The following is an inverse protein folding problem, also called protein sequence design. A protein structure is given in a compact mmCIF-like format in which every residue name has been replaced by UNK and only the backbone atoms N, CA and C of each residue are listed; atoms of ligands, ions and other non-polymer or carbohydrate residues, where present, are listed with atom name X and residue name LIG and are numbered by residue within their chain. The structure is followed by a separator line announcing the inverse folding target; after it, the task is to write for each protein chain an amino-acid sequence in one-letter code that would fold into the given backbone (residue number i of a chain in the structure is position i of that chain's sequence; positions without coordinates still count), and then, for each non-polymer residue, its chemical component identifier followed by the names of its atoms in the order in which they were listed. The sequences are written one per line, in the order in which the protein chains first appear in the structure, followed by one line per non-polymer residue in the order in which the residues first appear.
data_IF_380385216894
#
_entry.id   IF_380385216894
#
_cell.length_a   1.000
_cell.length_b   1.000
_cell.length_c   1.000
_cell.angle_alpha   90.00
_cell.angle_beta   90.00
_cell.angle_gamma   90.00
#
_symmetry.space_group_name_H-M   'P 1'
#
loop_
_entity.id
_entity.type
_entity.pdbx_description
1 polymer ?
#
# COMPACT_ATOMS: atom_id res chain seq x y z
N UNK A 1 -12.98 -13.59 10.21
CA UNK A 1 -11.38 -13.68 9.96
C UNK A 1 -10.48 -12.79 9.62
N UNK A 2 -10.15 -12.41 10.57
CA UNK A 2 -9.20 -11.53 10.01
C UNK A 2 -7.65 -11.90 9.20
N UNK A 3 -8.09 -11.27 7.92
CA UNK A 3 -6.68 -11.57 6.79
C UNK A 3 -5.82 -10.58 6.96
N UNK A 4 -4.89 -11.58 7.10
CA UNK A 4 -3.78 -10.59 7.76
C UNK A 4 -3.12 -10.07 5.88
N UNK A 5 -2.44 -9.10 6.00
CA UNK A 5 -1.54 -8.40 5.50
C UNK A 5 -0.54 -7.52 5.88
N UNK A 6 0.88 -8.39 5.57
CA UNK A 6 2.66 -7.85 6.11
C UNK A 6 2.64 -6.77 4.57
N UNK A 7 3.30 -5.29 5.34
CA UNK A 7 4.03 -4.77 4.32
C UNK A 7 5.22 -4.91 4.73
N UNK A 8 6.63 -4.36 3.87
CA UNK A 8 7.53 -4.08 4.06
C UNK A 8 8.36 -3.19 3.22
N UNK A 9 8.95 -2.26 3.79
CA UNK A 9 9.33 -0.95 2.86
C UNK A 9 11.08 -0.97 3.18
N UNK A 10 12.01 -0.19 2.30
CA UNK A 10 12.76 -0.17 2.19
C UNK A 10 13.21 0.89 1.16
N UNK A 11 14.08 2.38 1.90
CA UNK A 11 14.58 3.25 0.56
C UNK A 11 16.33 2.44 0.07
N UNK A 12 16.01 2.08 -1.55
CA UNK A 12 17.12 1.62 -2.18
C UNK A 12 17.97 2.69 -2.30
N UNK A 13 19.24 2.85 -2.01
CA UNK A 13 20.24 4.22 -3.19
C UNK A 13 21.13 3.42 -4.59
N UNK A 14 19.87 2.62 -5.26
CA UNK A 14 20.15 2.66 -7.02
C UNK A 14 18.57 3.18 -7.82
N UNK A 15 18.98 3.54 -8.94
CA UNK A 15 17.65 3.60 -9.51
C UNK A 15 16.71 2.81 -9.58
N UNK A 16 15.16 3.13 -9.42
CA UNK A 16 14.36 2.50 -9.38
C UNK A 16 14.10 1.63 -10.82
N UNK A 17 14.73 1.81 -11.56
CA UNK A 17 14.94 1.36 -13.41
C UNK A 17 15.91 0.09 -12.65
N UNK A 18 17.15 0.55 -12.55
CA UNK A 18 18.06 -0.69 -11.85
C UNK A 18 17.31 -1.92 -10.77
N UNK A 19 16.72 -1.15 -10.16
CA UNK A 19 16.10 -1.98 -9.05
C UNK A 19 14.77 -2.96 -9.79
N UNK A 20 14.23 -2.29 -10.37
CA UNK A 20 13.00 -2.86 -11.00
C UNK A 20 13.52 -4.40 -12.09
N UNK A 21 14.67 -4.05 -12.81
CA UNK A 21 15.08 -4.94 -13.63
C UNK A 21 15.86 -6.46 -13.06
N UNK A 22 16.52 -5.89 -11.87
CA UNK A 22 16.77 -7.02 -11.13
C UNK A 22 15.78 -7.21 -10.07
N UNK A 23 15.25 -7.21 -10.48
CA UNK A 23 13.68 -7.66 -9.48
C UNK A 23 12.74 -8.73 -10.65
N UNK A 24 12.73 -8.46 -11.28
CA UNK A 24 12.11 -9.41 -12.64
C UNK A 24 12.95 -10.42 -13.39
N UNK A 25 13.96 -10.24 -12.42
CA UNK A 25 14.71 -11.45 -12.68
C UNK A 25 14.60 -12.62 -11.80
N UNK A 26 14.10 -13.71 -11.63
CA UNK A 26 13.56 -14.45 -10.43
C UNK A 26 15.34 -15.10 -10.06
N UNK A 27 16.11 -15.29 -11.19
CA UNK A 27 17.30 -16.13 -10.36
C UNK A 27 17.47 -14.96 -9.80
N UNK A 28 17.83 -13.66 -9.43
CA UNK A 28 18.09 -12.85 -8.43
C UNK A 28 17.72 -13.22 -7.14
N UNK A 29 16.43 -13.74 -6.88
CA UNK A 29 15.83 -14.46 -5.74
C UNK A 29 17.05 -15.31 -4.82
N UNK A 30 17.95 -15.87 -5.69
CA UNK A 30 18.97 -16.53 -4.79
C UNK A 30 19.98 -15.96 -4.31
N UNK A 31 19.88 -14.43 -4.80
CA UNK A 31 20.87 -13.68 -3.98
C UNK A 31 20.76 -12.44 -2.94
N UNK A 32 19.39 -12.58 -2.83
CA UNK A 32 19.05 -12.01 -1.40
C UNK A 32 17.91 -12.79 -0.34
N UNK A 33 17.25 -13.37 -0.75
CA UNK A 33 16.21 -14.61 -0.19
C UNK A 33 16.53 -15.49 0.78
N UNK A 34 15.73 -15.53 1.94
CA UNK A 34 16.40 -16.62 2.87
C UNK A 34 15.91 -18.35 2.28
N UNK A 35 14.60 -18.05 1.98
CA UNK A 35 13.86 -19.30 1.42
C UNK A 35 14.16 -20.20 0.57
N UNK A 36 13.79 -19.05 -0.75
CA UNK A 36 13.40 -19.30 -2.10
C UNK A 36 15.32 -19.73 -2.74
N UNK A 37 15.20 -20.93 -3.68
CA UNK A 37 15.96 -21.33 -4.55
C UNK A 37 15.79 -21.92 -5.96
N UNK A 38 15.87 -20.45 -6.60
CA UNK A 38 15.89 -21.09 -8.33
C UNK A 38 17.12 -22.24 -8.85
N UNK A 39 15.59 -23.62 -9.46
CA UNK A 39 16.47 -23.97 -10.03
C UNK A 39 16.89 -23.85 -11.68
N UNK A 40 15.47 -23.98 -12.11
CA UNK A 40 15.14 -24.05 -13.92
C UNK A 40 14.38 -23.05 -14.17
N UNK A 41 14.81 -22.52 -15.50
CA UNK A 41 14.38 -21.70 -16.51
C UNK A 41 13.03 -22.28 -17.01
N UNK A 42 12.02 -22.50 -17.14
CA UNK A 42 10.65 -22.68 -17.93
C UNK A 42 10.55 -21.63 -19.05
N UNK A 43 10.52 -21.10 -18.88
CA UNK A 43 10.17 -19.75 -19.38
C UNK A 43 10.70 -17.83 -19.31
N UNK A 44 10.52 -17.24 -19.92
CA UNK A 44 11.31 -15.73 -19.58
C UNK A 44 10.66 -15.34 -18.24
N UNK A 45 9.62 -15.39 -18.46
CA UNK A 45 8.78 -15.05 -16.67
C UNK A 45 8.70 -16.04 -15.62
N UNK A 46 9.38 -17.61 -15.82
CA UNK A 46 8.90 -18.35 -14.85
C UNK A 46 10.15 -19.11 -14.67
N UNK A 47 10.22 -19.64 -13.43
CA UNK A 47 11.41 -20.70 -12.88
C UNK A 47 10.51 -21.69 -12.05
N UNK A 48 11.13 -22.84 -12.04
CA UNK A 48 11.00 -23.98 -11.20
C UNK A 48 12.21 -23.83 -9.39
N UNK A 49 11.48 -23.65 -8.29
CA UNK A 49 12.67 -23.44 -7.33
C UNK A 49 12.00 -24.17 -6.21
N UNK A 50 12.66 -24.03 -4.87
CA UNK A 50 12.75 -24.37 -3.77
C UNK A 50 12.32 -23.18 -3.01
N UNK A 51 10.95 -24.00 -1.83
CA UNK A 51 10.90 -22.93 -0.49
C UNK A 51 11.39 -23.57 0.57
N UNK A 52 12.19 -23.19 1.84
CA UNK A 52 12.47 -23.74 3.05
C UNK A 52 10.58 -24.06 3.58
N UNK A 53 10.06 -25.45 4.12
CA UNK A 53 8.95 -25.74 4.75
C UNK A 53 8.66 -26.64 3.14
N UNK A 54 8.59 -26.66 2.28
CA UNK A 54 7.98 -27.20 1.54
C UNK A 54 8.76 -28.04 0.99
N UNK A 55 8.47 -29.97 0.75
CA UNK A 55 9.17 -31.07 0.75
C UNK A 55 9.44 -31.15 -1.36
N UNK A 56 8.86 -30.12 -1.66
CA UNK A 56 8.27 -30.24 -3.50
C UNK A 56 9.10 -29.08 -3.78
N UNK A 57 9.44 -28.97 -5.31
CA UNK A 57 9.33 -27.58 -6.15
C UNK A 57 7.89 -26.66 -5.96
N UNK A 58 8.12 -25.70 -6.37
CA UNK A 58 7.61 -24.27 -6.71
C UNK A 58 7.86 -23.83 -7.83
N UNK A 59 6.87 -23.58 -8.43
CA UNK A 59 6.51 -22.81 -9.73
C UNK A 59 6.91 -21.29 -9.17
N UNK A 60 7.39 -20.11 -9.77
CA UNK A 60 7.62 -19.17 -9.32
C UNK A 60 7.55 -18.35 -10.78
N UNK A 61 7.10 -17.31 -10.70
CA UNK A 61 6.31 -16.50 -12.06
C UNK A 61 6.42 -15.00 -11.43
N UNK A 62 6.99 -14.16 -12.25
CA UNK A 62 7.13 -13.25 -12.21
C UNK A 62 5.95 -11.59 -13.50
N UNK A 63 5.50 -10.98 -12.89
CA UNK A 63 4.46 -10.03 -13.62
C UNK A 63 4.47 -8.86 -13.77
N UNK A 64 5.14 -8.09 -14.53
CA UNK A 64 5.09 -6.64 -14.91
C UNK A 64 3.98 -6.10 -14.22
N UNK A 65 3.83 -4.93 -13.79
CA UNK A 65 2.98 -4.07 -13.89
C UNK A 65 3.11 -2.73 -14.54
N UNK A 66 2.30 -2.46 -15.70
CA UNK A 66 2.19 -1.40 -16.45
C UNK A 66 1.75 0.01 -15.81
N UNK A 67 2.77 1.04 -15.18
CA UNK A 67 1.80 2.09 -14.41
C UNK A 67 3.21 3.14 -15.29
N UNK A 68 2.55 4.34 -15.85
CA UNK A 68 3.50 6.04 -16.05
C UNK A 68 4.45 6.39 -15.13
N UNK A 69 3.80 6.01 -13.65
CA UNK A 69 4.13 6.86 -12.33
C UNK A 69 5.36 6.12 -11.47
N UNK A 70 5.01 4.59 -12.09
CA UNK A 70 6.21 3.66 -10.65
C UNK A 70 6.73 2.45 -11.18
N UNK A 71 7.20 1.83 -10.74
CA UNK A 71 7.78 0.49 -11.32
C UNK A 71 6.98 -1.07 -10.34
N UNK A 72 6.44 -1.46 -11.07
CA UNK A 72 5.75 -2.42 -9.69
C UNK A 72 5.63 -3.95 -10.77
N UNK A 73 5.98 -4.70 -10.02
CA UNK A 73 5.79 -6.23 -10.59
C UNK A 73 4.68 -6.95 -9.40
N UNK A 74 4.51 -7.98 -9.67
CA UNK A 74 4.22 -9.21 -8.76
C UNK A 74 4.95 -10.40 -9.38
N UNK A 75 5.19 -11.09 -8.01
CA UNK A 75 5.79 -12.44 -7.72
C UNK A 75 4.70 -13.81 -7.68
N UNK A 76 4.72 -14.46 -8.15
CA UNK A 76 3.41 -14.93 -8.03
C UNK A 76 4.09 -16.82 -7.67
N UNK A 77 3.74 -17.42 -6.49
CA UNK A 77 4.02 -19.00 -6.15
C UNK A 77 2.97 -19.94 -5.90
N UNK A 78 3.42 -20.79 -7.05
CA UNK A 78 2.25 -21.79 -6.51
C UNK A 78 2.90 -23.69 -6.77
N UNK A 79 2.30 -24.31 -6.81
CA UNK A 79 2.25 -25.99 -6.83
C UNK A 79 2.47 -26.60 -7.87
N UNK A 80 1.48 -25.93 -9.16
CA UNK A 80 1.82 -26.27 -9.92
C UNK A 80 1.98 -25.08 -11.35
N UNK A 81 2.34 -25.28 -12.38
CA UNK A 81 2.38 -24.48 -13.87
C UNK A 81 0.84 -23.39 -13.94
N UNK A 82 0.81 -22.06 -13.59
CA UNK A 82 -0.48 -21.13 -13.54
C UNK A 82 -1.26 -21.25 -12.59
N UNK A 83 -0.82 -22.53 -11.75
CA UNK A 83 -1.88 -22.37 -10.86
C UNK A 83 -0.92 -21.52 -9.38
N UNK A 84 -1.47 -20.38 -8.82
CA UNK A 84 -0.82 -19.92 -8.42
C UNK A 84 -1.09 -19.87 -6.64
N UNK A 85 -1.07 -19.73 -5.81
CA UNK A 85 -1.74 -19.53 -4.06
C UNK A 85 -1.12 -18.46 -3.62
N UNK A 86 -0.25 -17.91 -3.90
CA UNK A 86 0.15 -16.75 -3.49
C UNK A 86 0.85 -15.71 -4.03
N UNK A 87 0.19 -14.38 -4.09
CA UNK A 87 0.52 -13.06 -4.83
C UNK A 87 1.39 -12.39 -4.18
N UNK A 88 2.35 -11.76 -4.46
CA UNK A 88 3.41 -10.67 -4.04
C UNK A 88 3.46 -9.38 -4.72
N UNK A 89 2.49 -8.29 -4.48
CA UNK A 89 3.04 -6.98 -5.23
C UNK A 89 4.43 -6.24 -4.50
N UNK A 90 4.71 -6.31 -5.61
CA UNK A 90 6.38 -5.04 -5.28
C UNK A 90 5.46 -3.83 -5.97
N UNK A 91 6.23 -2.65 -5.41
CA UNK A 91 6.25 -1.42 -5.47
C UNK A 91 7.31 -0.11 -5.52
N UNK A 92 8.01 0.05 -6.51
CA UNK A 92 9.31 0.94 -6.63
C UNK A 92 9.10 2.44 -7.03
N UNK A 93 8.53 2.95 -6.01
CA UNK A 93 8.66 4.58 -5.98
C UNK A 93 9.75 5.68 -6.22
N UNK A 94 9.72 5.94 -7.30
CA UNK A 94 11.24 7.03 -7.69
C UNK A 94 10.66 8.37 -6.69
N UNK A 95 11.54 8.71 -6.15
CA UNK A 95 11.67 9.83 -5.02
C UNK A 95 10.93 11.06 -5.65
N UNK A 96 10.98 11.26 -7.18
CA UNK A 96 10.65 12.02 -7.89
C UNK A 96 9.13 12.09 -8.40
N UNK A 97 8.43 10.64 -7.72
CA UNK A 97 7.05 10.40 -7.58
C UNK A 97 6.54 10.92 -6.39
N UNK A 98 7.28 10.76 -5.17
CA UNK A 98 6.67 11.35 -4.21
C UNK A 98 6.83 12.97 -3.80
N UNK A 99 8.09 13.09 -4.80
CA UNK A 99 8.58 15.00 -4.52
C UNK A 99 8.75 15.30 -6.16
N UNK A 100 7.88 15.94 -6.67
CA UNK A 100 7.84 16.23 -8.17
C UNK A 100 9.20 17.53 -7.63
N UNK A 101 10.37 17.19 -8.51
CA UNK A 101 11.45 17.86 -9.26
C UNK A 101 12.61 17.80 -7.85
N UNK A 102 12.73 16.77 -6.83
CA UNK A 102 13.44 16.16 -6.01
C UNK A 102 15.08 16.08 -6.81
N UNK A 103 15.92 16.47 -5.99
CA UNK A 103 17.59 16.01 -6.71
C UNK A 103 17.73 14.76 -5.44
N UNK A 104 16.70 14.29 -4.93
CA UNK A 104 16.76 12.65 -4.46
C UNK A 104 17.49 11.64 -5.24
N UNK A 105 17.96 10.55 -5.26
CA UNK A 105 18.37 9.56 -5.96
C UNK A 105 17.90 8.34 -5.36
N UNK A 106 17.29 7.10 -5.96
CA UNK A 106 17.14 5.93 -5.30
C UNK A 106 15.96 5.53 -5.51
N UNK A 107 15.18 4.52 -4.83
CA UNK A 107 13.67 4.35 -4.88
C UNK A 107 13.33 3.88 -3.13
N UNK A 108 11.94 4.14 -3.42
CA UNK A 108 11.38 3.38 -2.25
C UNK A 108 10.38 2.07 -2.39
N UNK A 109 11.25 1.27 -2.19
CA UNK A 109 10.89 -0.35 -2.23
C UNK A 109 9.73 -0.42 -1.24
N UNK A 110 8.26 -1.02 -1.76
CA UNK A 110 7.41 -1.39 -0.99
C UNK A 110 7.19 -2.94 -1.66
N UNK A 111 6.64 -3.99 -0.55
CA UNK A 111 6.08 -5.42 -0.44
C UNK A 111 5.22 -5.77 0.37
N UNK A 112 3.89 -6.07 -0.34
CA UNK A 112 3.04 -7.02 0.09
C UNK A 112 3.10 -8.27 -0.03
N UNK A 113 2.61 -8.87 1.56
CA UNK A 113 2.30 -10.34 1.22
C UNK A 113 0.91 -10.73 2.06
N UNK A 114 0.09 -11.27 1.39
CA UNK A 114 -1.07 -11.61 2.24
C UNK A 114 -0.86 -13.22 2.70
N UNK A 115 -1.68 -13.32 4.01
CA UNK A 115 -1.71 -14.13 4.49
C UNK A 115 -3.21 -14.96 5.30
N UNK A 116 -3.43 -16.06 4.75
CA UNK A 116 -5.00 -16.97 5.01
C UNK A 116 -4.83 -17.11 6.32
N UNK A 117 -5.10 -16.68 7.39
CA UNK A 117 -5.49 -17.51 8.91
C UNK A 117 -6.19 -18.39 8.95
N UNK A 118 -6.99 -19.03 7.67
CA UNK A 118 -7.89 -20.34 7.54
C UNK A 118 -6.60 -21.40 6.78
N UNK A 119 -5.66 -21.35 6.23
CA UNK A 119 -4.72 -21.81 5.68
C UNK A 119 -3.10 -22.10 6.49
N UNK A 120 -3.08 -21.38 7.46
CA UNK A 120 -1.89 -20.97 8.06
C UNK A 120 -1.58 -20.81 9.42
N UNK A 121 -1.37 -21.16 10.47
CA UNK A 121 -0.65 -21.11 11.70
C UNK A 121 -0.58 -19.55 11.81
N UNK A 122 -1.01 -18.86 13.44
CA UNK A 122 0.04 -17.83 13.79
C UNK A 122 1.30 -17.82 13.85
N UNK A 123 2.18 -18.82 14.00
CA UNK A 123 3.81 -19.11 14.02
C UNK A 123 4.06 -18.65 13.08
N UNK A 124 3.48 -19.07 11.69
CA UNK A 124 3.67 -19.25 10.52
C UNK A 124 3.62 -18.07 9.69
N UNK A 125 2.47 -17.12 10.67
CA UNK A 125 2.32 -15.65 9.90
C UNK A 125 3.78 -14.66 10.93
N UNK A 126 3.96 -14.91 11.89
CA UNK A 126 4.71 -14.13 12.70
C UNK A 126 6.23 -14.45 11.89
N UNK A 127 6.37 -15.78 11.52
CA UNK A 127 7.72 -16.40 11.16
C UNK A 127 7.49 -15.44 9.14
N UNK A 128 6.61 -15.60 8.61
CA UNK A 128 6.76 -14.91 7.28
C UNK A 128 6.71 -13.08 7.65
N UNK A 129 6.27 -12.59 8.58
CA UNK A 129 6.72 -11.43 8.54
C UNK A 129 8.46 -10.46 8.70
N UNK A 130 8.63 -11.46 9.88
CA UNK A 130 9.81 -11.64 10.08
C UNK A 130 10.88 -11.32 8.73
N UNK A 131 10.95 -12.66 8.09
CA UNK A 131 11.64 -13.24 7.11
C UNK A 131 11.34 -12.32 6.16
N UNK A 132 10.68 -12.17 5.53
CA UNK A 132 10.05 -11.06 4.70
C UNK A 132 11.35 -9.81 5.15
N UNK A 133 10.77 -8.86 6.20
CA UNK A 133 11.86 -8.21 6.42
C UNK A 133 12.98 -8.28 6.49
N UNK A 134 13.62 -9.09 6.97
CA UNK A 134 15.21 -10.05 6.90
C UNK A 134 15.30 -9.61 5.48
N UNK A 135 15.20 -10.35 4.80
CA UNK A 135 14.59 -10.39 2.73
C UNK A 135 15.00 -8.85 2.82
N UNK A 136 13.51 -8.10 3.16
CA UNK A 136 14.01 -6.54 2.40
C UNK A 136 15.35 -6.21 2.91
N UNK A 137 15.62 -6.35 4.04
CA UNK A 137 17.51 -5.78 4.39
C UNK A 137 18.32 -6.40 3.54
N UNK A 138 18.56 -7.25 3.34
CA UNK A 138 19.13 -8.17 2.56
C UNK A 138 18.73 -7.64 0.70
N UNK A 139 17.69 -7.63 0.42
CA UNK A 139 17.76 -6.86 -0.89
C UNK A 139 18.29 -5.32 -0.95
N UNK A 140 18.14 -4.54 -0.23
CA UNK A 140 18.59 -3.08 0.11
C UNK A 140 19.67 -3.45 -0.14
N UNK A 141 20.87 -4.00 0.96
CA UNK A 141 22.26 -4.53 1.18
C UNK A 141 23.19 -4.83 -0.18
N UNK A 142 22.05 -5.90 -1.07
CA UNK A 142 22.95 -6.34 -1.66
C UNK A 142 22.85 -5.39 -3.02
N UNK A 143 21.63 -4.58 -3.22
CA UNK A 143 21.49 -3.51 -4.53
C UNK A 143 22.52 -2.29 -4.10
N UNK A 144 22.55 -2.38 -2.65
CA UNK A 144 23.70 -0.73 -3.01
C UNK A 144 25.03 -1.20 -2.95
N UNK A 145 25.54 -2.69 -2.21
CA UNK A 145 26.53 -2.73 -2.61
C UNK A 145 27.20 -3.19 -4.13
N UNK A 146 26.14 -3.17 -4.86
CA UNK A 146 26.40 -3.10 -6.45
C UNK A 146 26.39 -1.40 -6.77
N UNK A 147 25.93 -1.01 -6.73
CA UNK A 147 26.19 0.53 -6.30
C UNK A 147 27.60 1.06 -5.40
N UNK A 148 28.22 -0.46 -5.30
CA UNK A 148 29.31 0.41 -4.49
C UNK A 148 29.73 0.86 -3.57
N UNK A 149 28.27 0.98 -2.51
CA UNK A 149 27.96 1.68 -1.02
C UNK A 149 28.44 0.77 -0.05
N UNK A 150 29.26 1.22 1.30
CA UNK A 150 29.40 0.57 1.88
C UNK A 150 28.57 0.27 3.49
N UNK A 151 27.78 1.61 3.57
CA UNK A 151 27.10 1.55 4.19
C UNK A 151 25.84 2.10 4.38
N UNK A 152 24.55 1.77 4.57
CA UNK A 152 23.19 1.53 4.25
C UNK A 152 22.84 3.00 4.03
N UNK A 153 21.91 2.98 2.73
CA UNK A 153 21.90 4.93 2.60
C UNK A 153 20.39 5.19 3.54
N UNK A 154 20.07 6.23 3.78
CA UNK A 154 19.21 6.61 4.27
C UNK A 154 18.30 7.47 2.84
N UNK A 155 17.12 7.39 3.18
CA UNK A 155 15.97 7.86 2.20
C UNK A 155 15.26 9.61 2.82
N UNK A 156 14.58 10.16 2.75
CA UNK A 156 14.56 11.58 2.85
C UNK A 156 13.08 11.21 3.50
N UNK A 157 12.57 10.45 3.32
CA UNK A 157 11.10 9.59 3.45
C UNK A 157 10.88 7.88 4.52
N UNK A 158 10.06 8.60 5.27
CA UNK A 158 9.56 6.95 5.38
C UNK A 158 8.53 6.72 4.75
N UNK A 159 8.04 5.36 4.70
CA UNK A 159 7.13 4.87 3.89
C UNK A 159 5.85 4.36 5.55
N UNK A 160 4.74 4.94 5.85
CA UNK A 160 4.16 4.19 6.47
C UNK A 160 2.83 3.85 5.72
N UNK A 161 2.04 2.57 6.54
CA UNK A 161 0.94 1.89 5.83
C UNK A 161 0.03 1.66 7.04
N UNK A 162 -1.26 1.40 6.33
CA UNK A 162 -2.47 0.96 6.77
C UNK A 162 -3.11 0.06 5.97
N UNK A 163 -3.92 -1.02 6.51
CA UNK A 163 -4.63 -2.19 6.10
C UNK A 163 -5.27 -2.46 6.26
N UNK A 164 -6.43 -2.90 6.14
CA UNK A 164 -7.83 -3.13 6.30
C UNK A 164 -8.50 -4.37 4.95
N UNK A 165 -8.89 -5.49 5.71
CA UNK A 165 -10.07 -5.71 4.97
C UNK A 165 -11.47 -5.27 5.12
N UNK A 166 -12.00 -5.10 3.72
CA UNK A 166 -13.19 -4.27 3.21
C UNK A 166 -14.20 -5.39 3.17
N UNK A 167 -15.10 -5.69 3.56
CA UNK A 167 -16.59 -6.85 3.28
C UNK A 167 -17.43 -5.65 2.39
N UNK A 168 -16.98 -5.52 1.25
CA UNK A 168 -17.68 -4.87 -0.06
C UNK A 168 -16.92 -5.35 -1.15
N UNK A 169 -17.77 -4.95 -2.46
CA UNK A 169 -17.15 -4.85 -3.69
C UNK A 169 -16.03 -4.19 -3.89
N UNK A 170 -15.14 -4.71 -4.61
CA UNK A 170 -14.06 -3.97 -4.99
C UNK A 170 -14.32 -2.36 -5.45
N UNK A 171 -15.23 -2.88 -6.64
CA UNK A 171 -15.54 -1.81 -7.85
C UNK A 171 -16.59 -0.63 -6.61
N UNK A 172 -17.43 -1.41 -5.94
CA UNK A 172 -17.80 -0.07 -5.05
C UNK A 172 -16.58 0.89 -4.17
N UNK A 173 -15.88 0.25 -3.82
CA UNK A 173 -14.70 0.50 -3.18
C UNK A 173 -13.86 1.91 -3.76
N UNK A 174 -13.88 1.56 -5.13
CA UNK A 174 -13.29 2.16 -6.23
C UNK A 174 -13.95 3.76 -6.62
N UNK A 175 -15.44 3.03 -7.32
CA UNK A 175 -16.08 4.58 -7.07
C UNK A 175 -16.46 5.07 -5.98
N UNK A 176 -16.46 4.50 -4.67
CA UNK A 176 -16.48 5.92 -3.74
C UNK A 176 -15.20 6.72 -3.39
N UNK A 177 -14.44 5.99 -3.50
CA UNK A 177 -12.92 6.43 -3.06
C UNK A 177 -12.74 7.68 -4.23
N UNK A 178 -12.81 7.16 -5.69
CA UNK A 178 -12.30 8.72 -6.66
C UNK A 178 -12.97 9.90 -6.72
N UNK A 179 -14.60 9.60 -5.47
CA UNK A 179 -15.08 11.17 -5.69
C UNK A 179 -14.51 12.02 -4.25
N UNK A 180 -13.61 12.82 -4.82
CA UNK A 180 -13.46 14.07 -3.71
C UNK A 180 -14.25 14.29 -2.76
N UNK A 181 -15.51 14.59 -3.30
CA UNK A 181 -16.64 15.24 -2.09
C UNK A 181 -16.78 13.93 -0.84
N UNK A 182 -16.34 12.70 -1.47
CA UNK A 182 -16.52 11.74 0.01
C UNK A 182 -15.85 11.48 0.86
N UNK A 183 -14.46 12.31 0.73
CA UNK A 183 -13.48 12.83 1.70
C UNK A 183 -13.88 13.05 3.38
N UNK A 184 -14.51 14.35 2.89
CA UNK A 184 -15.63 14.73 3.79
C UNK A 184 -16.55 13.59 4.82
N UNK A 185 -16.85 12.70 4.25
CA UNK A 185 -17.48 11.59 5.39
C UNK A 185 -16.51 10.56 5.86
N UNK A 186 -15.22 10.55 5.42
CA UNK A 186 -14.20 9.55 6.11
C UNK A 186 -13.02 10.27 6.56
N UNK A 187 -12.48 11.21 6.08
CA UNK A 187 -11.26 11.99 6.52
C UNK A 187 -11.30 12.74 7.97
N UNK A 188 -10.53 12.37 8.89
CA UNK A 188 -10.48 13.39 9.74
C UNK A 188 -9.83 14.80 10.10
N UNK A 189 -8.75 14.88 9.23
CA UNK A 189 -7.95 16.06 9.70
C UNK A 189 -7.91 17.39 8.28
N UNK A 190 -9.20 16.71 7.10
CA UNK A 190 -9.52 17.85 6.37
C UNK A 190 -10.77 18.14 6.50
N UNK A 191 -11.33 19.41 6.04
CA UNK A 191 -12.70 19.78 5.60
C UNK A 191 -12.58 20.34 4.61
N UNK A 192 -14.17 20.57 3.48
CA UNK A 192 -14.29 20.63 2.41
C UNK A 192 -14.38 22.70 2.59
N UNK A 193 -14.18 22.98 1.51
CA UNK A 193 -13.80 24.74 1.50
C UNK A 193 -15.19 24.79 0.25
N UNK A 194 -16.44 25.04 0.13
CA UNK A 194 -17.22 24.97 -0.89
C UNK A 194 -17.76 23.66 -1.07
N UNK A 195 -18.35 24.21 -2.46
CA UNK A 195 -18.49 22.51 -3.12
C UNK A 195 -18.13 21.90 -4.01
N UNK A 196 -17.84 20.16 -3.53
CA UNK A 196 -16.99 19.50 -4.02
C UNK A 196 -17.65 18.73 -5.17
N UNK A 197 -16.88 18.67 -6.67
CA UNK A 197 -17.30 17.75 -7.63
C UNK A 197 -15.98 17.17 -8.11
N UNK A 198 -16.23 16.04 -8.93
CA UNK A 198 -15.45 15.26 -9.49
C UNK A 198 -13.94 14.90 -8.37
N UNK A 199 -12.91 14.68 -9.13
CA UNK A 199 -11.84 13.88 -8.77
C UNK A 199 -10.56 15.10 -8.18
N UNK A 200 -10.72 16.62 -7.95
CA UNK A 200 -9.69 17.29 -7.35
C UNK A 200 -11.02 18.48 -6.71
N UNK A 201 -10.47 18.63 -5.20
CA UNK A 201 -11.38 19.82 -4.73
C UNK A 201 -10.60 20.44 -3.76
N UNK A 202 -10.52 21.59 -3.15
CA UNK A 202 -10.33 22.73 -2.24
C UNK A 202 -10.86 22.44 -0.14
N UNK A 203 -9.40 21.85 0.60
CA UNK A 203 -9.92 21.46 1.68
C UNK A 203 -9.21 22.71 2.68
N UNK A 204 -9.42 22.62 3.86
CA UNK A 204 -8.62 23.17 5.04
C UNK A 204 -8.32 22.27 5.68
N UNK A 205 -7.12 21.74 6.55
CA UNK A 205 -6.39 20.79 6.87
C UNK A 205 -6.46 21.58 8.75
N UNK A 206 -6.55 20.64 9.63
CA UNK A 206 -6.65 20.99 11.46
C UNK A 206 -6.18 21.86 11.61
N UNK A 207 -4.99 23.06 10.80
CA UNK A 207 -4.77 24.13 11.13
C UNK A 207 -5.02 25.43 9.94
N UNK A 208 -6.33 25.24 9.58
CA UNK A 208 -6.93 26.02 8.61
C UNK A 208 -5.45 26.10 7.60
N UNK A 209 -5.05 25.22 7.15
CA UNK A 209 -4.63 25.71 6.01
C UNK A 209 -4.75 25.02 4.56
N UNK A 210 -4.87 26.10 3.71
CA UNK A 210 -5.62 25.28 2.37
C UNK A 210 -5.03 23.90 1.81
N UNK A 211 -5.81 23.27 1.38
CA UNK A 211 -5.07 21.84 1.24
C UNK A 211 -6.36 21.91 -0.61
N UNK A 212 -5.09 21.25 -1.62
CA UNK A 212 -6.04 20.92 -2.76
C UNK A 212 -5.33 19.65 -2.76
N UNK A 213 -7.09 18.72 -3.09
CA UNK A 213 -6.83 17.43 -2.79
C UNK A 213 -6.91 16.72 -4.21
N UNK A 214 -6.18 15.90 -4.75
CA UNK A 214 -6.67 15.14 -6.25
C UNK A 214 -6.58 13.82 -5.75
N UNK A 215 -7.49 13.19 -6.26
CA UNK A 215 -7.25 11.49 -6.51
C UNK A 215 -7.39 10.89 -7.81
N UNK A 216 -6.42 10.06 -7.98
CA UNK A 216 -6.27 9.34 -9.22
C UNK A 216 -6.83 8.06 -9.51
N UNK A 217 -7.44 7.14 -10.13
CA UNK A 217 -7.66 6.23 -10.41
C UNK A 217 -7.05 5.34 -11.60
N UNK A 218 -5.66 4.36 -10.86
CA UNK A 218 -5.15 3.31 -12.40
C UNK A 218 -5.70 2.13 -12.24
N UNK A 219 -5.77 1.50 -13.28
CA UNK A 219 -6.50 -0.07 -13.07
C UNK A 219 -4.93 -0.86 -13.70
N UNK A 220 -4.32 -1.68 -12.78
CA UNK A 220 -3.52 -2.74 -12.62
C UNK A 220 -3.77 -4.09 -12.74
N UNK A 221 -4.01 -4.57 -14.10
CA UNK A 221 -4.01 -5.79 -14.29
C UNK A 221 -5.90 -6.38 -13.26
N UNK A 222 -5.32 -6.90 -11.92
CA UNK A 222 -6.66 -7.50 -11.09
C UNK A 222 -6.84 -6.67 -10.10
N UNK A 223 -6.25 -5.63 -9.90
CA UNK A 223 -6.71 -4.45 -8.80
C UNK A 223 -6.45 -3.11 -9.06
N UNK A 224 -6.93 -1.97 -8.47
CA UNK A 224 -6.99 -0.84 -8.44
C UNK A 224 -5.88 0.24 -7.39
N UNK A 225 -5.32 0.90 -8.01
CA UNK A 225 -4.82 1.89 -7.41
C UNK A 225 -5.05 3.25 -7.76
N UNK A 226 -5.18 3.77 -6.43
CA UNK A 226 -6.01 5.15 -6.14
C UNK A 226 -4.54 6.25 -5.35
N UNK A 227 -4.40 7.46 -6.43
CA UNK A 227 -3.05 8.03 -6.10
C UNK A 227 -3.98 9.25 -5.30
N UNK A 228 -3.80 9.34 -4.42
CA UNK A 228 -4.13 10.70 -3.44
C UNK A 228 -3.03 11.50 -3.38
N UNK A 229 -3.09 13.12 -4.09
CA UNK A 229 -2.18 14.24 -4.27
C UNK A 229 -2.85 15.47 -3.38
N UNK A 230 -1.70 15.82 -2.30
CA UNK A 230 -2.15 16.84 -1.66
C UNK A 230 -0.80 18.15 -1.74
N UNK A 231 -1.74 18.88 -2.07
CA UNK A 231 -1.25 20.36 -2.54
C UNK A 231 -1.26 21.43 -1.80
N UNK A 232 -0.29 21.82 -0.66
CA UNK A 232 0.01 23.30 0.09
C UNK A 232 0.35 24.04 -0.82
N UNK A 233 -0.76 25.11 -1.31
CA UNK A 233 -0.13 26.09 -2.17
C UNK A 233 0.83 27.44 -1.41
N UNK A 234 0.90 27.65 -0.06
CA UNK A 234 1.25 28.49 0.80
C UNK A 234 2.35 27.77 0.66
N UNK A 235 3.10 26.72 0.78
CA UNK A 235 4.32 26.28 1.06
C UNK A 235 4.82 25.56 -0.49
N UNK A 236 4.41 25.76 -0.97
CA UNK A 236 4.51 24.78 -2.70
C UNK A 236 5.07 23.35 -1.96
N UNK A 237 3.98 22.87 -1.41
CA UNK A 237 4.85 21.19 -0.67
C UNK A 237 3.20 20.46 -1.57
N UNK A 238 4.15 19.15 -1.91
CA UNK A 238 3.28 18.11 -2.49
C UNK A 238 3.23 17.15 -1.26
N UNK A 239 2.39 16.40 -1.26
CA UNK A 239 2.36 14.83 -0.23
C UNK A 239 1.17 14.15 -1.04
N UNK A 240 2.03 13.02 -1.21
CA UNK A 240 1.34 11.83 -2.33
C UNK A 240 0.95 10.95 -1.31
N UNK A 241 -0.14 10.08 -1.18
CA UNK A 241 -0.13 8.74 -0.68
C UNK A 241 -0.95 7.90 -1.76
N UNK A 242 -0.63 6.45 -1.50
CA UNK A 242 -1.53 5.32 -2.55
C UNK A 242 -2.35 4.49 -2.06
N UNK A 243 -3.05 4.16 -2.48
CA UNK A 243 -4.52 3.11 -2.50
C UNK A 243 -4.34 1.91 -2.97
N UNK A 244 -3.74 1.11 -2.52
CA UNK A 244 -4.62 0.07 -3.16
C UNK A 244 -5.59 -0.68 -2.82
N UNK A 245 -6.42 -1.21 -3.63
CA UNK A 245 -8.26 -1.95 -3.49
C UNK A 245 -7.61 -3.27 -4.34
N UNK A 246 -7.05 -4.23 -3.77
CA UNK A 246 -6.78 -5.48 -3.68
C UNK A 246 -7.85 -6.68 -3.82
N UNK A 247 -8.52 -7.28 -4.87
CA UNK A 247 -9.51 -7.83 -4.69
C UNK A 247 -9.58 -9.40 -3.50
N UNK A 248 -10.32 -9.67 -2.81
CA UNK A 248 -9.91 -11.28 -1.85
C UNK A 248 -9.46 -12.27 -2.43
N UNK A 249 -10.21 -12.20 -3.64
CA UNK A 249 -9.97 -13.61 -4.21
C UNK A 249 -8.94 -13.97 -4.80
N UNK A 250 -8.30 -12.25 -5.39
CA UNK A 250 -6.98 -12.53 -6.13
C UNK A 250 -5.79 -12.43 -4.67
N UNK A 251 -5.68 -11.58 -3.39
CA UNK A 251 -4.69 -11.94 -2.40
C UNK A 251 -4.58 -12.98 -1.65
N UNK A 252 -5.55 -13.64 -2.00
CA UNK A 252 -6.18 -15.00 -0.90
C UNK A 252 -5.72 -16.15 -1.76
N UNK A 253 -5.97 -15.80 -3.54
CA UNK A 253 -5.92 -17.02 -4.04
C UNK A 253 -7.01 -18.16 -3.90
N UNK A 254 -8.15 -17.43 -3.41
CA UNK A 254 -9.58 -17.83 -2.96
C UNK A 254 -10.65 -17.47 -3.94
N UNK A 255 -11.33 -17.98 -5.00
CA UNK A 255 -12.12 -17.15 -5.77
C UNK A 255 -13.39 -17.24 -5.05
N UNK A 256 -13.81 -18.17 -3.82
CA UNK A 256 -14.86 -17.61 -2.86
C UNK A 256 -14.50 -17.03 -2.04
N UNK A 257 -13.32 -15.89 -1.75
CA UNK A 257 -13.35 -15.29 -0.98
C UNK A 257 -14.09 -13.77 -1.62
N UNK A 258 -14.77 -12.82 -0.65
CA UNK A 258 -15.54 -11.30 -0.98
C UNK A 258 -14.62 -10.78 -0.18
N UNK A 259 -15.05 -9.66 -0.87
CA UNK A 259 -14.28 -8.09 -0.22
C UNK A 259 -13.50 -7.68 -1.03
N UNK A 260 -12.84 -6.96 -0.61
CA UNK A 260 -10.85 -6.86 -0.87
C UNK A 260 -9.79 -6.24 0.23
N UNK A 261 -8.93 -6.20 0.24
CA UNK A 261 -7.55 -5.69 1.11
C UNK A 261 -8.04 -3.90 0.36
N UNK A 262 -8.40 -3.31 1.46
CA UNK A 262 -7.84 -1.71 1.18
C UNK A 262 -6.48 -1.27 2.10
N UNK A 263 -5.03 -1.12 1.14
CA UNK A 263 -4.04 -1.22 1.47
C UNK A 263 -3.44 0.06 1.19
N UNK A 264 -3.51 0.94 2.25
CA UNK A 264 -2.92 2.36 2.33
C UNK A 264 -1.21 2.53 2.69
N UNK A 265 -0.73 3.64 1.59
CA UNK A 265 0.68 3.90 1.84
C UNK A 265 0.48 5.63 1.48
N UNK A 266 1.52 6.10 2.47
CA UNK A 266 2.06 7.43 2.88
C UNK A 266 3.43 7.87 3.29
N UNK A 267 3.48 8.88 2.28
CA UNK A 267 5.50 9.46 2.37
C UNK A 267 5.37 10.13 3.03
N UNK A 268 5.95 10.38 4.11
CA UNK A 268 6.60 11.12 5.53
C UNK A 268 7.73 12.14 5.06
N UNK A 269 8.10 13.05 5.05
CA UNK A 269 9.41 13.72 5.14
C UNK A 269 10.30 13.32 6.75
N UNK A 270 11.17 12.70 6.26
CA UNK A 270 11.92 12.39 7.67
C UNK A 270 12.34 14.09 8.94
N UNK A 271 12.19 15.26 7.67
CA UNK A 271 12.84 16.47 8.14
C UNK A 271 11.82 17.88 8.39
N UNK A 272 12.38 17.41 9.85
CA UNK A 272 11.68 18.89 10.96
C UNK A 272 10.37 20.18 9.97
N UNK A 273 9.82 19.67 9.78
CA UNK A 273 8.82 20.95 9.17
C UNK A 273 7.16 20.34 9.72
N UNK A 274 7.43 18.96 9.52
CA UNK A 274 5.84 18.74 10.41
C UNK A 274 6.34 18.17 11.65
N UNK A 275 6.40 18.80 12.65
CA UNK A 275 6.51 17.95 14.02
C UNK A 275 5.35 17.00 14.01
N UNK A 276 3.96 17.22 13.29
CA UNK A 276 3.05 16.28 13.51
C UNK A 276 2.13 15.01 12.87
N UNK A 277 3.90 14.42 12.59
CA UNK A 277 3.58 12.75 12.16
C UNK A 277 2.96 11.78 13.52
N UNK A 278 2.91 12.35 14.13
CA UNK A 278 2.67 11.36 15.08
C UNK A 278 0.93 10.81 15.27
N UNK A 279 0.39 12.43 15.70
CA UNK A 279 -0.73 12.12 15.82
C UNK A 279 -1.30 11.65 14.21
N UNK A 280 -0.91 12.20 13.05
CA UNK A 280 -1.33 11.92 11.73
C UNK A 280 -1.18 9.96 11.61
N UNK A 281 -0.58 9.70 12.26
CA UNK A 281 -0.20 7.92 11.82
C UNK A 281 -1.35 7.20 12.54
N UNK A 282 -1.85 8.11 13.92
CA UNK A 282 -3.27 7.77 14.63
C UNK A 282 -3.88 7.53 13.67
N UNK A 283 -4.65 8.47 13.14
CA UNK A 283 -5.58 8.89 12.33
C UNK A 283 -5.71 8.09 10.87
N UNK A 284 -4.49 7.98 10.82
CA UNK A 284 -4.56 7.09 9.62
C UNK A 284 -5.39 5.91 9.62
N UNK A 285 -5.03 5.16 10.76
CA UNK A 285 -5.83 3.94 11.15
C UNK A 285 -7.66 4.36 10.99
N UNK A 286 -7.70 5.19 11.79
CA UNK A 286 -8.95 5.90 11.95
C UNK A 286 -9.74 5.90 10.53
N UNK A 287 -9.46 6.60 9.84
CA UNK A 287 -9.81 6.98 8.86
C UNK A 287 -10.22 6.04 7.61
N UNK A 288 -8.70 4.57 7.42
CA UNK A 288 -9.33 3.58 7.03
C UNK A 288 -10.35 2.38 7.40
N UNK A 289 -10.93 2.89 9.10
CA UNK A 289 -11.84 2.08 9.56
C UNK A 289 -13.43 2.64 9.65
N UNK A 290 -13.17 4.24 8.82
CA UNK A 290 -14.18 4.93 8.27
C UNK A 290 -14.81 4.46 6.95
N UNK A 291 -13.79 4.99 6.23
CA UNK A 291 -13.68 3.82 4.97
C UNK A 291 -14.89 2.60 4.97
N UNK A 292 -14.25 1.51 5.49
CA UNK A 292 -15.08 0.55 5.49
C UNK A 292 -16.34 0.63 5.89
N UNK A 293 -16.38 1.17 7.19
CA UNK A 293 -17.53 1.29 7.65
C UNK A 293 -18.82 1.96 6.40
N UNK A 294 -18.23 2.78 5.90
CA UNK A 294 -18.74 3.33 4.79
C UNK A 294 -19.45 2.44 3.51
N UNK A 295 -18.26 1.81 3.38
CA UNK A 295 -18.37 0.61 2.77
C UNK A 295 -19.44 -0.60 2.68
N UNK A 296 -19.02 -0.72 3.79
CA UNK A 296 -20.22 -2.57 4.16
C UNK A 296 -21.07 -1.81 4.27
N UNK A 297 -21.52 -0.16 4.76
CA UNK A 297 -22.92 -0.28 4.90
C UNK A 297 -23.44 -0.13 3.56
N UNK A 298 -22.69 0.70 2.77
CA UNK A 298 -23.39 0.21 1.61
C UNK A 298 -23.79 -0.78 0.78
N UNK A 299 -22.49 -1.51 0.94
CA UNK A 299 -23.06 -3.05 0.42
C UNK A 299 -24.26 -3.65 1.02
N UNK A 300 -24.52 -3.47 2.46
CA UNK A 300 -25.72 -3.99 3.40
C UNK A 300 -25.09 -4.99 3.99
N UNK A 301 -23.78 -5.00 4.24
CA UNK A 301 -22.82 -6.07 4.85
C UNK A 301 -22.28 -5.63 6.43
N UNK A 302 -22.75 -4.38 7.15
CA UNK A 302 -22.33 -4.04 8.45
C UNK A 302 -23.11 -4.54 9.38
N UNK A 303 -22.03 -5.33 10.09
CA UNK A 303 -22.55 -5.69 11.21
C UNK A 303 -22.44 -4.62 12.37
N UNK A 304 -23.75 -5.35 13.01
CA UNK A 304 -24.67 -4.69 14.24
C UNK A 304 -23.37 -4.51 15.28
N UNK A 305 -22.38 -4.99 15.31
CA UNK A 305 -21.15 -4.80 16.02
C UNK A 305 -20.45 -3.26 16.28
N UNK A 306 -20.10 -2.71 15.27
CA UNK A 306 -19.77 -1.69 15.03
C UNK A 306 -20.43 0.10 15.60
N UNK A 307 -21.59 -0.16 15.89
CA UNK A 307 -22.24 0.79 16.40
C UNK A 307 -21.62 1.83 17.44
N UNK A 308 -20.69 1.19 17.90
CA UNK A 308 -20.42 1.82 19.54
C UNK A 308 -19.30 2.80 19.25
N UNK A 309 -18.15 2.85 17.97
CA UNK A 309 -17.30 3.88 17.77
C UNK A 309 -17.39 4.65 16.80
N UNK A 310 -18.55 5.18 16.35
CA UNK A 310 -18.52 6.71 15.76
C UNK A 310 -17.23 7.41 15.84
N UNK A 311 -16.39 6.82 15.13
CA UNK A 311 -15.15 8.83 14.80
C UNK A 311 -15.30 9.45 13.96
N UNK A 312 -16.45 10.13 14.73
CA UNK A 312 -17.15 11.51 13.55
C UNK A 312 -15.72 12.22 13.57
N UNK A 313 -15.59 12.38 12.21
CA UNK A 313 -14.28 14.08 11.71
C UNK A 313 -14.51 15.18 12.87
N UNK A 314 -13.37 15.68 12.97
CA UNK A 314 -12.96 16.61 14.91
C UNK A 314 -14.48 17.47 14.18
N UNK A 315 -14.25 18.08 12.56
CA UNK A 315 -15.17 19.31 12.42
C UNK A 315 -16.27 18.95 12.10
N UNK A 316 -17.15 17.50 11.93
CA UNK A 316 -18.52 17.30 12.37
C UNK A 316 -18.41 17.44 14.26
N UNK A 317 -18.05 16.97 14.96
CA UNK A 317 -18.33 17.24 16.26
C UNK A 317 -18.14 18.79 16.99
N UNK A 318 -17.33 19.63 16.62
CA UNK A 318 -17.49 20.80 16.40
C UNK A 318 -18.68 21.54 16.14
N UNK A 319 -19.10 21.31 14.75
CA UNK A 319 -20.47 21.87 14.40
C UNK A 319 -21.55 21.15 14.99
N UNK A 320 -21.35 20.04 15.78
CA UNK A 320 -23.10 20.00 16.58
C UNK A 320 -22.77 20.18 18.09
N UNK A 321 -21.63 21.04 18.60
CA UNK A 321 -21.26 21.61 19.42
C UNK A 321 -21.84 23.34 19.57
N UNK A 322 -21.67 23.67 18.34
CA UNK A 322 -22.01 25.25 18.16
C UNK A 322 -24.09 24.88 17.82
N UNK A 323 -24.52 23.92 17.81
CA UNK A 323 -25.86 23.90 16.91
C UNK A 323 -27.02 23.45 18.47
N UNK A 324 -25.91 23.05 19.52
CA UNK A 324 -26.43 22.25 20.91
C UNK A 324 -26.60 23.86 21.83
N UNK A 325 -25.80 24.95 21.41
CA UNK A 325 -25.90 25.87 22.23
C UNK A 325 -27.02 27.20 22.22
N UNK A 326 -27.72 26.71 21.59
CA UNK A 326 -28.79 27.81 21.08
C UNK A 326 -30.83 27.40 22.04
#
# INVERSE_FOLDING_TARGET
VEKNTFATSAYIATSAETAFQYLCSLKNLDDWTLFSRMQEQIDEDTWIGTASGYHRNLYYHVKKLESPLFYGIEWHCGLEYDQYFQVYPVLLFPPDYIEPGTDEKGVYFHWLSFVDPGRQTQMIMQGIHTVHTSECRSLKANLERREGLTTAAKGRYFIDTDTIYVDAPVELGVEYLKEVKNIDEWAHLVRPVGELSGQSGDFLDEYDQKVTISIRVHSLSKYYLLEEEYFYPEHNFYQRSVALLIPAAYSFADPEATGFILHRITFWKNEGQFTHGKLQIEDFGAESMNIKRFLEAKAGNLKSFDRGMSYVPVHKLQQQELVGSH
#
